data_IF_202329719855
#
_entry.id   IF_202329719855
#
_cell.length_a   1.000
_cell.length_b   1.000
_cell.length_c   1.000
_cell.angle_alpha   90.00
_cell.angle_beta   90.00
_cell.angle_gamma   90.00
#
_symmetry.space_group_name_H-M   'P 1'
#
loop_
_entity.id
_entity.type
_entity.pdbx_description
1 polymer ?
#
# COMPACT_ATOMS: atom_id res chain seq x y z
N UNK A 1 15.39 -1.37 3.99
CA UNK A 1 15.83 -0.93 2.68
C UNK A 1 16.25 0.31 2.30
N UNK A 2 15.20 1.27 2.87
CA UNK A 2 15.62 2.80 2.17
C UNK A 2 17.36 3.29 2.73
N UNK A 3 17.63 2.93 3.88
CA UNK A 3 19.25 2.60 4.08
C UNK A 3 20.36 2.16 3.16
N UNK A 4 19.45 1.19 2.07
CA UNK A 4 20.75 0.52 0.99
C UNK A 4 20.40 1.35 -0.05
N UNK A 5 19.56 2.43 -0.50
CA UNK A 5 18.96 2.75 -1.52
C UNK A 5 18.49 2.36 -2.54
N UNK A 6 17.98 1.04 -1.83
CA UNK A 6 16.92 0.44 -2.69
C UNK A 6 15.49 0.63 -2.66
N UNK A 7 14.88 0.80 -3.94
CA UNK A 7 13.87 1.89 -4.03
C UNK A 7 12.43 -0.11 -4.04
N UNK A 8 11.32 0.35 -3.63
CA UNK A 8 10.58 -0.77 -3.16
C UNK A 8 9.91 -1.33 -4.43
N UNK A 9 9.80 -1.10 -5.55
CA UNK A 9 9.57 -1.75 -7.01
C UNK A 9 10.82 -2.98 -7.59
N UNK A 10 11.97 -2.69 -6.73
CA UNK A 10 13.40 -3.25 -7.45
C UNK A 10 13.42 -4.43 -6.61
N UNK A 11 12.44 -4.52 -5.42
CA UNK A 11 12.96 -5.86 -4.49
C UNK A 11 12.86 -7.16 -5.25
N UNK A 12 11.26 -7.21 -6.13
CA UNK A 12 11.40 -8.76 -6.51
C UNK A 12 12.77 -8.61 -7.48
N UNK A 13 13.27 -7.75 -8.26
CA UNK A 13 14.25 -7.79 -9.93
C UNK A 13 15.57 -8.16 -8.60
N UNK A 14 16.01 -7.72 -7.80
CA UNK A 14 16.83 -8.24 -6.91
C UNK A 14 16.51 -9.98 -6.39
N UNK A 15 15.61 -10.01 -5.55
CA UNK A 15 15.01 -11.22 -5.34
C UNK A 15 15.41 -12.17 -6.66
N UNK A 16 14.64 -11.81 -7.62
CA UNK A 16 15.05 -12.86 -8.91
C UNK A 16 15.97 -13.10 -9.51
N UNK A 17 16.89 -12.08 -9.48
CA UNK A 17 18.40 -11.81 -9.96
C UNK A 17 19.47 -12.87 -8.76
N UNK A 18 19.23 -12.99 -7.18
CA UNK A 18 20.12 -13.53 -6.35
C UNK A 18 20.30 -12.65 -5.66
N UNK A 19 20.70 -11.79 -6.03
CA UNK A 19 21.18 -10.28 -5.24
C UNK A 19 21.06 -10.38 -3.18
N UNK A 20 19.44 -10.89 -3.76
CA UNK A 20 19.54 -10.66 -2.04
C UNK A 20 18.71 -12.26 -1.70
N UNK A 21 18.78 -12.93 -0.42
CA UNK A 21 17.42 -13.75 -0.67
C UNK A 21 16.45 -13.95 0.25
N UNK A 22 16.33 -12.63 0.45
CA UNK A 22 15.27 -12.42 1.41
C UNK A 22 14.44 -10.84 1.11
N UNK A 23 13.47 -10.63 0.78
CA UNK A 23 12.81 -8.73 0.79
C UNK A 23 11.44 -8.76 1.43
N UNK A 24 11.28 -7.21 1.09
CA UNK A 24 9.58 -7.38 1.34
C UNK A 24 9.62 -6.07 0.73
N UNK A 25 8.36 -5.74 0.09
CA UNK A 25 7.89 -4.64 -0.39
C UNK A 25 6.30 -4.34 -0.23
N UNK A 26 5.79 -3.40 -0.53
CA UNK A 26 4.58 -2.62 0.18
C UNK A 26 3.77 -4.15 -1.35
N UNK A 27 2.29 -4.30 -1.87
CA UNK A 27 2.05 -4.29 -3.10
C UNK A 27 2.01 -3.26 -3.94
N UNK A 28 1.30 -2.26 -3.51
CA UNK A 28 1.08 -0.96 -4.20
C UNK A 28 2.61 -0.38 -5.33
N UNK A 29 3.47 -1.11 -4.96
CA UNK A 29 4.82 -1.05 -5.69
C UNK A 29 5.11 -2.09 -6.59
N UNK A 30 4.16 -3.28 -6.40
CA UNK A 30 3.84 -4.37 -7.87
C UNK A 30 3.26 -4.06 -8.35
N UNK A 31 1.80 -3.54 -8.18
CA UNK A 31 0.57 -3.44 -8.98
C UNK A 31 1.31 -2.56 -10.66
N UNK A 32 2.13 -2.21 -10.94
CA UNK A 32 2.42 -1.72 -12.04
C UNK A 32 3.05 -2.89 -12.50
N UNK A 33 3.78 -3.72 -11.84
CA UNK A 33 4.44 -5.27 -13.15
C UNK A 33 3.34 -5.97 -13.08
N UNK A 34 2.58 -6.22 -12.04
CA UNK A 34 1.05 -7.11 -12.14
C UNK A 34 0.26 -6.38 -11.28
N UNK A 35 -1.26 -6.54 -11.94
CA UNK A 35 -2.75 -6.05 -11.32
C UNK A 35 -2.97 -6.58 -9.95
N UNK A 36 -2.25 -8.39 -10.13
CA UNK A 36 -2.44 -8.97 -9.11
C UNK A 36 -2.23 -8.70 -7.67
N UNK A 37 -1.23 -8.41 -7.28
CA UNK A 37 -0.81 -7.70 -6.57
C UNK A 37 -1.75 -6.92 -5.36
N UNK A 38 -2.27 -5.95 -6.26
CA UNK A 38 -3.61 -4.76 -5.42
C UNK A 38 -4.81 -6.04 -5.10
N UNK A 39 -4.99 -6.85 -5.49
CA UNK A 39 -6.07 -7.67 -5.42
C UNK A 39 -6.35 -7.91 -3.61
N UNK A 40 -5.62 -8.23 -3.15
CA UNK A 40 -5.58 -8.19 -1.22
C UNK A 40 -6.16 -6.77 -0.68
N UNK A 41 -5.78 -5.71 -1.38
CA UNK A 41 -5.84 -4.35 -0.26
C UNK A 41 -6.58 -3.53 -1.67
N UNK A 42 -7.62 -3.85 -2.14
CA UNK A 42 -8.46 -3.04 -2.31
C UNK A 42 -9.64 -1.95 -1.84
N UNK A 43 -8.89 -0.66 -2.49
CA UNK A 43 -9.90 0.37 -1.52
C UNK A 43 -10.85 0.23 -0.94
N UNK A 44 -11.53 0.77 0.10
CA UNK A 44 -12.84 0.48 0.81
C UNK A 44 -13.39 -1.35 0.98
N UNK A 45 -12.60 -2.20 0.36
CA UNK A 45 -12.47 -3.61 1.00
C UNK A 45 -12.82 -4.09 2.12
N UNK A 46 -11.85 -4.02 2.81
CA UNK A 46 -11.38 -4.31 4.30
C UNK A 46 -11.72 -2.97 5.53
N UNK A 47 -12.79 -3.11 6.02
CA UNK A 47 -13.20 -2.23 6.73
C UNK A 47 -12.60 -2.54 8.43
N UNK A 48 -12.14 -3.33 8.35
CA UNK A 48 -11.27 -3.82 9.69
C UNK A 48 -10.28 -4.59 9.65
N UNK A 49 -9.44 -4.59 10.79
CA UNK A 49 -8.00 -5.74 10.09
C UNK A 49 -8.23 -7.09 9.95
N UNK A 50 -9.07 -7.63 11.09
CA UNK A 50 -9.44 -9.23 10.65
C UNK A 50 -10.06 -9.82 8.86
N UNK A 51 -10.72 -8.94 8.65
CA UNK A 51 -11.31 -8.72 7.18
C UNK A 51 -10.19 -8.24 6.67
N UNK A 52 -8.99 -7.83 6.75
CA UNK A 52 -7.99 -7.50 5.85
C UNK A 52 -6.92 -9.21 5.68
N UNK A 53 -6.86 -9.73 6.76
CA UNK A 53 -5.93 -10.74 6.76
C UNK A 53 -7.00 -12.05 6.06
N UNK A 54 -8.43 -11.77 6.25
CA UNK A 54 -9.23 -13.25 5.60
C UNK A 54 -8.73 -12.68 4.00
N UNK A 55 -9.44 -11.90 3.77
CA UNK A 55 -8.59 -11.09 1.84
C UNK A 55 -7.23 -11.41 1.53
N UNK A 56 -6.41 -11.36 3.06
CA UNK A 56 -4.90 -11.80 2.18
C UNK A 56 -4.98 -12.71 2.13
N UNK A 57 -5.31 -13.49 2.98
CA UNK A 57 -5.06 -15.28 2.73
C UNK A 57 -5.76 -15.50 1.95
N UNK A 58 -7.25 -15.86 1.57
CA UNK A 58 -7.26 -16.07 0.23
C UNK A 58 -6.87 -15.77 -0.92
N UNK A 59 -6.22 -14.27 -1.24
CA UNK A 59 -5.27 -13.95 -2.22
C UNK A 59 -4.10 -14.34 -2.43
N UNK A 60 -3.22 -14.79 -1.07
CA UNK A 60 -1.79 -15.31 -1.27
C UNK A 60 -1.85 -16.17 -2.11
N UNK A 61 -2.50 -17.06 -2.64
CA UNK A 61 -2.31 -18.42 -4.06
C UNK A 61 -1.90 -18.03 -5.70
N UNK A 62 -3.06 -16.20 -5.43
CA UNK A 62 -2.60 -15.88 -6.60
C UNK A 62 -1.39 -14.78 -6.86
N UNK A 63 -0.84 -14.24 -5.64
CA UNK A 63 -0.24 -13.48 -5.49
C UNK A 63 1.27 -14.66 -5.66
N UNK A 64 1.95 -15.21 -4.73
CA UNK A 64 2.79 -16.55 -5.28
C UNK A 64 3.00 -16.80 -6.36
N UNK A 65 1.75 -17.47 -7.13
CA UNK A 65 1.90 -17.89 -8.20
C UNK A 65 2.65 -16.69 -9.36
N UNK A 66 2.21 -15.80 -9.47
CA UNK A 66 3.13 -14.72 -9.96
C UNK A 66 4.62 -14.43 -9.99
N UNK A 67 4.32 -14.16 -8.04
CA UNK A 67 6.65 -14.18 -7.94
C UNK A 67 7.11 -15.13 -8.46
N UNK A 68 6.49 -16.52 -7.78
CA UNK A 68 7.35 -17.65 -8.49
C UNK A 68 7.81 -17.70 -9.64
N UNK A 69 6.59 -17.56 -11.00
CA UNK A 69 6.55 -17.20 -12.38
C UNK A 69 7.46 -16.24 -12.66
N UNK A 70 7.34 -15.27 -12.56
CA UNK A 70 7.77 -14.17 -13.05
C UNK A 70 9.50 -13.59 -12.29
N UNK A 71 9.08 -13.72 -11.05
CA UNK A 71 10.41 -13.45 -9.88
C UNK A 71 11.27 -14.34 -9.25
N UNK A 72 11.24 -15.51 -9.84
CA UNK A 72 11.62 -16.68 -8.98
C UNK A 72 11.99 -16.28 -7.18
N UNK A 73 10.68 -16.34 -7.01
CA UNK A 73 10.28 -15.85 -5.92
C UNK A 73 9.44 -16.65 -5.12
N UNK A 74 9.52 -16.65 -3.67
CA UNK A 74 8.31 -16.98 -2.90
C UNK A 74 7.81 -16.29 -2.18
N UNK A 75 6.39 -16.62 -2.12
CA UNK A 75 6.01 -16.00 -0.89
C UNK A 75 6.11 -16.59 0.46
N UNK A 76 6.58 -15.54 1.29
CA UNK A 76 6.39 -16.36 2.65
C UNK A 76 5.17 -15.82 4.07
N UNK A 77 4.81 -14.80 3.64
CA UNK A 77 4.02 -14.13 3.95
C UNK A 77 3.57 -12.78 3.54
N UNK A 78 2.32 -11.84 4.43
CA UNK A 78 1.92 -10.41 4.58
C UNK A 78 1.66 -10.06 5.76
N UNK A 79 2.27 -8.75 5.77
CA UNK A 79 1.85 -8.02 7.00
C UNK A 79 1.12 -6.76 6.28
N UNK A 80 0.02 -6.25 7.55
CA UNK A 80 -0.57 -4.96 7.30
C UNK A 80 0.17 -3.60 7.86
N UNK A 81 -0.10 -2.76 7.62
CA UNK A 81 0.28 -1.69 8.10
C UNK A 81 -0.75 -0.77 8.80
N UNK A 82 -0.20 0.72 9.73
CA UNK A 82 -1.59 1.12 10.02
C UNK A 82 -2.56 1.43 8.89
N UNK A 83 -4.23 1.35 9.06
CA UNK A 83 -4.89 1.64 8.55
C UNK A 83 -4.94 2.61 7.27
N UNK A 84 -5.19 3.13 6.45
CA UNK A 84 -5.11 4.33 5.55
C UNK A 84 -6.03 4.86 5.29
N UNK A 85 -6.16 6.13 5.93
CA UNK A 85 -7.13 7.04 6.15
C UNK A 85 -7.00 8.37 5.35
N UNK A 86 -8.28 9.11 5.21
CA UNK A 86 -8.25 10.84 5.09
C UNK A 86 -8.11 11.68 5.78
N UNK A 87 -6.85 12.45 5.49
CA UNK A 87 -6.17 13.48 6.66
C UNK A 87 -7.03 14.89 5.78
N UNK A 88 -7.76 15.66 5.48
CA UNK A 88 -8.19 16.74 5.24
C UNK A 88 -8.38 17.84 6.36
N UNK A 89 -8.21 18.82 5.40
CA UNK A 89 -8.24 20.60 5.65
C UNK A 89 -9.73 20.64 5.96
N UNK A 90 -11.08 20.91 5.92
CA UNK A 90 -12.49 20.75 5.97
C UNK A 90 -12.55 19.66 6.67
N UNK A 91 -14.27 20.24 7.37
CA UNK A 91 -14.57 18.60 7.82
C UNK A 91 -15.43 17.64 6.67
N UNK A 92 -15.17 16.78 7.16
CA UNK A 92 -15.75 15.15 6.26
C UNK A 92 -16.92 14.58 7.33
N UNK A 93 -17.96 14.80 7.07
CA UNK A 93 -18.73 13.49 8.24
C UNK A 93 -19.22 12.37 7.65
N UNK A 94 -19.24 12.44 6.30
CA UNK A 94 -19.74 11.52 5.35
C UNK A 94 -19.57 11.12 3.71
N UNK A 95 -19.52 9.85 3.18
CA UNK A 95 -18.41 9.39 2.12
C UNK A 95 -18.80 11.14 0.48
N UNK A 96 -20.48 11.37 0.77
CA UNK A 96 -20.77 12.35 -0.01
C UNK A 96 -19.89 13.58 -0.07
N UNK A 97 -19.00 13.89 1.39
CA UNK A 97 -18.54 15.04 1.81
C UNK A 97 -17.23 15.16 1.00
N UNK A 98 -16.83 13.83 -0.02
CA UNK A 98 -15.65 13.87 -1.00
C UNK A 98 -15.74 14.29 -2.26
N UNK A 99 -17.18 14.71 -2.60
CA UNK A 99 -17.30 14.84 -3.91
C UNK A 99 -16.97 16.51 -4.35
N UNK A 100 -16.35 16.38 -5.61
CA UNK A 100 -15.77 18.10 -5.96
C UNK A 100 -14.47 17.85 -5.08
N UNK A 101 -13.79 17.73 -4.34
CA UNK A 101 -12.62 17.63 -3.27
C UNK A 101 -11.31 17.12 -4.42
N UNK A 102 -10.31 17.88 -4.00
CA UNK A 102 -8.70 17.14 -4.51
C UNK A 102 -8.73 16.46 -3.44
N UNK A 103 -7.92 15.32 -4.00
CA UNK A 103 -7.18 14.62 -3.07
C UNK A 103 -6.58 13.54 -3.38
N UNK A 104 -5.65 13.83 -2.78
CA UNK A 104 -4.20 12.92 -2.87
C UNK A 104 -4.28 11.29 -2.54
N UNK A 105 -3.64 10.75 -3.64
CA UNK A 105 -3.29 9.42 -3.14
C UNK A 105 -2.67 8.98 -4.05
N UNK A 106 -1.56 7.69 -3.60
CA UNK A 106 -0.71 6.87 -3.82
C UNK A 106 -0.70 5.76 -4.81
N UNK A 107 -1.83 5.18 -4.87
CA UNK A 107 -2.12 3.96 -5.74
C UNK A 107 -3.14 3.95 -6.46
N UNK A 108 -3.34 3.35 -7.18
CA UNK A 108 -4.32 3.17 -8.01
C UNK A 108 -5.55 2.73 -7.63
N UNK A 109 -5.78 1.61 -6.87
CA UNK A 109 -7.46 0.81 -5.78
C UNK A 109 -7.49 2.71 -5.39
N UNK A 110 -6.83 3.37 -4.57
CA UNK A 110 -7.51 4.36 -3.70
C UNK A 110 -8.13 5.66 -5.03
N UNK A 111 -7.30 5.54 -6.36
CA UNK A 111 -7.69 6.56 -7.26
C UNK A 111 -9.06 6.23 -7.79
N UNK A 112 -9.69 4.86 -8.04
CA UNK A 112 -10.49 4.29 -8.57
C UNK A 112 -11.77 4.65 -7.60
N UNK A 113 -11.54 4.35 -6.13
CA UNK A 113 -12.46 4.56 -5.48
C UNK A 113 -12.31 6.23 -5.12
N UNK A 114 -11.46 7.15 -4.36
CA UNK A 114 -12.20 8.01 -4.69
C UNK A 114 -12.96 9.13 -5.96
N UNK A 115 -12.48 8.67 -7.15
CA UNK A 115 -13.21 8.97 -8.45
C UNK A 115 -14.62 8.16 -8.83
N UNK A 116 -14.92 7.12 -8.18
CA UNK A 116 -15.73 6.57 -8.21
C UNK A 116 -17.03 7.21 -7.12
N UNK A 117 -16.88 7.85 -5.76
CA UNK A 117 -17.53 8.67 -4.64
C UNK A 117 -17.12 10.15 -5.24
N UNK A 118 -16.92 10.07 -6.51
CA UNK A 118 -16.78 11.66 -7.14
C UNK A 118 -16.04 12.59 -6.77
N UNK A 119 -14.83 12.28 -5.77
CA UNK A 119 -13.59 12.89 -5.50
C UNK A 119 -12.89 13.32 -7.37
N UNK A 120 -12.14 14.03 -7.13
CA UNK A 120 -10.68 14.75 -7.70
C UNK A 120 -9.49 13.83 -7.60
N UNK A 121 -8.88 12.39 -8.00
CA UNK A 121 -7.42 12.37 -7.79
C UNK A 121 -6.45 13.31 -8.03
N UNK A 122 -5.57 13.56 -7.28
CA UNK A 122 -4.16 13.97 -7.16
C UNK A 122 -2.98 13.37 -6.66
N UNK A 123 -2.42 12.70 -8.16
CA UNK A 123 -1.43 12.10 -7.53
C UNK A 123 0.03 12.74 -7.33
N UNK A 124 0.92 12.70 -6.31
CA UNK A 124 1.80 13.29 -5.95
C UNK A 124 2.83 12.93 -5.07
N UNK A 125 4.37 12.76 -4.84
CA UNK A 125 4.84 12.46 -3.53
C UNK A 125 4.94 12.29 -2.23
N UNK A 126 4.82 11.52 -1.29
CA UNK A 126 4.29 11.83 0.09
C UNK A 126 5.11 12.99 0.59
N UNK A 127 6.38 13.24 0.47
CA UNK A 127 6.82 14.51 0.87
C UNK A 127 6.50 16.09 0.26
N UNK A 128 6.04 15.68 -0.74
CA UNK A 128 4.47 17.20 -1.19
C UNK A 128 3.65 17.49 -0.77
N UNK A 129 3.08 16.45 0.23
CA UNK A 129 1.74 16.56 0.72
C UNK A 129 1.24 17.83 1.44
N UNK A 130 2.44 17.92 2.76
CA UNK A 130 2.37 18.86 3.76
C UNK A 130 2.20 20.36 3.06
N UNK A 131 3.36 20.93 1.87
CA UNK A 131 2.65 22.01 1.39
C UNK A 131 1.99 21.78 0.30
N UNK A 132 1.74 21.09 -0.03
CA UNK A 132 0.02 20.94 -0.67
C UNK A 132 -0.91 20.74 -0.14
N UNK A 133 -0.89 20.67 1.02
CA UNK A 133 -1.95 20.76 2.06
C UNK A 133 -2.04 22.23 2.74
N UNK A 134 -0.77 22.66 3.03
CA UNK A 134 -0.67 24.36 3.53
C UNK A 134 -1.26 25.05 1.89
N UNK A 135 -0.86 24.87 1.05
CA UNK A 135 -1.31 26.24 0.07
C UNK A 135 -2.66 25.73 -0.50
N UNK A 136 -3.75 24.83 -0.11
CA UNK A 136 -4.82 23.97 -0.70
C UNK A 136 -4.88 23.84 -2.15
N UNK A 137 -3.79 23.03 -2.49
CA UNK A 137 -3.41 22.50 -4.08
C UNK A 137 -4.28 21.08 -4.04
N UNK A 138 -4.36 20.48 -2.51
CA UNK A 138 -5.45 19.45 -2.37
C UNK A 138 -6.13 19.61 -0.92
N UNK A 139 -7.22 19.73 -0.79
CA UNK A 139 -8.06 19.39 -0.01
C UNK A 139 -8.31 18.21 1.28
N UNK A 140 -7.58 17.24 0.41
CA UNK A 140 -7.30 15.83 1.39
C UNK A 140 -5.97 15.24 0.87
N UNK A 141 -6.12 14.42 1.81
CA UNK A 141 -4.91 13.31 1.54
C UNK A 141 -4.88 12.48 2.17
N UNK A 142 -4.33 10.96 1.44
CA UNK A 142 -4.51 9.60 1.86
C UNK A 142 -3.12 9.16 1.95
N UNK A 143 -3.08 8.49 3.24
CA UNK A 143 -2.06 7.76 3.71
C UNK A 143 -2.25 6.80 5.29
N UNK A 144 -1.76 6.44 5.98
CA UNK A 144 -1.53 5.36 7.14
C UNK A 144 -1.77 6.16 8.11
N UNK A 145 -2.00 5.80 9.82
CA UNK A 145 -2.38 7.62 10.83
C UNK A 145 -1.04 7.28 11.24
N UNK A 146 -0.34 6.10 11.22
CA UNK A 146 1.08 6.54 11.83
C UNK A 146 2.46 7.31 11.09
N UNK A 147 1.89 6.95 9.84
CA UNK A 147 2.76 7.88 8.33
C UNK A 147 2.60 9.37 8.36
N UNK A 148 1.53 9.28 8.59
CA UNK A 148 0.71 11.08 8.40
C UNK A 148 1.20 11.94 9.71
N UNK A 149 1.03 11.36 11.17
CA UNK A 149 0.87 11.69 12.17
C UNK A 149 2.79 11.83 12.25
N UNK A 150 3.83 11.07 11.90
CA UNK A 150 5.01 11.16 11.92
C UNK A 150 5.79 12.35 11.05
N UNK A 151 5.03 12.56 9.89
CA UNK A 151 5.06 13.25 8.98
C UNK A 151 4.97 15.02 9.50
N UNK A 152 3.48 15.02 10.25
CA UNK A 152 3.65 16.34 10.89
C UNK A 152 1.99 16.40 10.01
N UNK A 153 1.05 15.75 9.59
CA UNK A 153 0.35 16.45 8.44
C UNK A 153 -0.88 16.83 9.54
N UNK A 154 -0.66 16.58 11.50
CA UNK A 154 -1.67 17.42 11.50
C UNK A 154 -1.45 18.44 11.93
N UNK A 155 -0.47 19.21 11.34
CA UNK A 155 -0.44 20.76 11.60
C UNK A 155 -0.90 21.06 10.44
N UNK A 156 -0.94 21.00 9.58
CA UNK A 156 -1.83 20.93 8.16
C UNK A 156 -3.22 20.35 7.57
N UNK A 157 -3.64 19.32 8.51
CA UNK A 157 -5.18 19.31 8.25
C UNK A 157 -6.14 18.90 10.06
N UNK A 158 -7.52 19.35 10.07
CA UNK A 158 -7.78 19.93 10.75
C UNK A 158 -8.69 18.21 11.09
N UNK A 159 -9.18 17.84 10.03
CA UNK A 159 -9.83 16.26 10.95
C UNK A 159 -8.85 15.34 9.73
N UNK A 160 -9.43 14.19 10.52
CA UNK A 160 -9.62 12.68 10.28
C UNK A 160 -10.85 11.95 9.89
N UNK A 161 -10.86 11.46 8.69
CA UNK A 161 -12.19 10.65 8.66
C UNK A 161 -11.71 9.18 8.47
N UNK A 162 -12.39 8.85 9.83
CA UNK A 162 -11.59 7.21 10.12
C UNK A 162 -12.34 6.48 9.10
N UNK A 163 -12.49 6.48 7.94
CA UNK A 163 -12.92 5.32 7.07
C UNK A 163 -11.64 4.56 6.60
N UNK A 164 -11.61 3.24 6.37
CA UNK A 164 -10.23 2.63 5.92
C UNK A 164 -10.82 2.52 4.51
N UNK A 165 -9.41 3.25 4.08
CA UNK A 165 -9.02 2.73 2.83
C UNK A 165 -8.07 1.67 2.06
N UNK A 166 -8.06 0.78 2.80
CA UNK A 166 -6.59 -0.31 2.98
C UNK A 166 -5.65 -0.21 4.04
N UNK A 167 -4.74 -1.21 3.67
CA UNK A 167 -4.22 -1.60 4.96
C UNK A 167 -2.35 -1.51 4.60
N UNK A 168 -1.77 -0.89 3.33
CA UNK A 168 -0.95 -0.71 2.90
C UNK A 168 -0.07 -1.74 3.14
N UNK A 169 -0.57 -3.11 2.56
CA UNK A 169 0.01 -4.31 2.79
C UNK A 169 1.37 -4.50 2.02
N UNK A 170 1.83 -5.36 2.87
CA UNK A 170 3.36 -5.47 2.77
C UNK A 170 3.16 -6.94 2.53
N UNK A 171 4.62 -7.93 1.48
CA UNK A 171 4.88 -9.26 1.14
C UNK A 171 6.32 -9.15 1.68
N UNK A 172 6.42 -10.28 2.25
CA UNK A 172 7.64 -10.82 2.06
C UNK A 172 7.98 -11.84 1.28
N UNK A 173 8.89 -12.24 0.98
CA UNK A 173 9.69 -12.76 -0.56
C UNK A 173 10.66 -13.62 -0.37
N UNK A 174 11.08 -14.81 -0.77
CA UNK A 174 12.59 -15.82 -0.55
C UNK A 174 12.95 -15.68 -1.61
N UNK A 175 14.03 -15.78 -2.76
CA UNK A 175 14.52 -16.40 -3.66
C UNK A 175 14.34 -17.74 -3.81
N UNK A 176 13.79 -17.98 -4.61
CA UNK A 176 13.38 -19.71 -4.99
C UNK A 176 14.73 -20.59 -5.06
N UNK A 177 15.67 -20.12 -5.35
CA UNK A 177 16.94 -21.06 -5.38
C UNK A 177 16.92 -21.20 -3.82
N UNK A 178 17.34 -20.30 -3.37
CA UNK A 178 17.71 -20.13 -1.81
C UNK A 178 16.56 -21.07 -0.62
N UNK A 179 15.17 -20.49 -1.42
CA UNK A 179 14.40 -21.73 -0.37
C UNK A 179 14.52 -22.32 -0.84
N UNK A 180 15.03 -23.22 -1.90
CA UNK A 180 14.95 -24.82 -2.30
C UNK A 180 16.37 -25.07 -1.44
N UNK A 181 17.29 -24.67 -0.98
CA UNK A 181 18.44 -25.32 -0.16
C UNK A 181 17.77 -25.33 1.22
N UNK A 182 16.60 -24.74 1.51
CA UNK A 182 16.37 -24.78 2.89
C UNK A 182 15.81 -26.55 2.74
N UNK A 183 16.21 -26.75 5.07
CA UNK A 183 15.88 -27.91 5.05
C UNK A 183 14.22 -28.18 5.09
N UNK A 184 13.57 -29.56 4.71
CA UNK A 184 12.17 -29.70 4.99
C UNK A 184 11.91 -28.58 6.68
N UNK A 185 12.38 -28.94 7.17
CA UNK A 185 12.18 -28.77 9.21
C UNK A 185 11.87 -26.93 8.58
N UNK A 186 12.87 -26.17 7.96
CA UNK A 186 12.52 -24.78 8.01
C UNK A 186 11.54 -24.13 7.02
N UNK A 187 11.66 -25.03 6.43
CA UNK A 187 9.81 -24.84 5.29
C UNK A 187 8.53 -24.81 5.34
N UNK A 188 8.53 -25.67 7.17
CA UNK A 188 7.11 -25.62 6.98
C UNK A 188 6.29 -24.81 8.04
#
# INVERSE_FOLDING_TARGET
MDLMGIKGFQVLRLLKAGVTDFGSTDVSKLAGDNAVFEGCDLAGLALDIETAFKICDAWKPAMDRVMQKNFNTKLLGTGANPPQVFWCRDPIKQLSDLKGRKIRVFNKTMSDFVNAVGGTTISMAFAEVVPALQRGVVDCAVTGTTSGNSAGWPEVSDFIYPMYLGWSVNVQGVNLDSWKRFGPDVRA
#
